data_IF_760486656690
#
_entry.id   IF_760486656690
#
_cell.length_a   1.000
_cell.length_b   1.000
_cell.length_c   1.000
_cell.angle_alpha   90.00
_cell.angle_beta   90.00
_cell.angle_gamma   90.00
#
_symmetry.space_group_name_H-M   'P 1'
#
loop_
_entity.id
_entity.type
_entity.pdbx_description
1 polymer ?
#
# COMPACT_ATOMS: atom_id res chain seq x y z
N UNK A 1 -1.94 9.33 41.68
CA UNK A 1 -1.20 10.42 41.16
C UNK A 1 -1.84 10.12 39.39
N UNK A 2 -2.26 10.97 38.93
CA UNK A 2 -3.34 11.45 37.37
C UNK A 2 -2.43 12.47 36.81
N UNK A 3 -1.95 12.10 35.72
CA UNK A 3 -1.56 12.78 34.51
C UNK A 3 -2.76 13.43 34.13
N UNK A 4 -2.67 15.49 33.86
CA UNK A 4 -3.21 15.90 33.03
C UNK A 4 -3.58 15.57 31.96
N UNK A 5 -4.52 15.24 31.05
CA UNK A 5 -4.37 15.14 29.52
C UNK A 5 -4.97 16.14 29.02
N UNK A 6 -4.51 16.84 27.92
CA UNK A 6 -4.45 18.23 26.99
C UNK A 6 -5.39 17.70 26.31
N UNK A 7 -6.48 18.56 26.03
CA UNK A 7 -7.31 18.68 24.54
C UNK A 7 -6.55 18.01 23.35
N UNK A 8 -6.78 16.65 23.11
CA UNK A 8 -6.13 16.60 21.95
C UNK A 8 -4.94 15.02 22.15
N UNK A 9 -5.10 14.80 23.69
CA UNK A 9 -4.28 13.74 23.90
C UNK A 9 -5.08 12.30 23.40
N UNK A 10 -4.12 11.46 23.14
CA UNK A 10 -4.63 10.17 22.75
C UNK A 10 -4.46 9.42 23.53
N UNK A 11 -5.39 8.92 24.35
CA UNK A 11 -5.38 7.88 25.50
C UNK A 11 -5.20 6.12 25.15
N UNK A 12 -5.67 5.92 23.92
CA UNK A 12 -5.59 4.79 23.20
C UNK A 12 -5.51 4.90 21.88
N UNK A 13 -4.46 4.26 21.33
CA UNK A 13 -4.08 3.85 19.67
C UNK A 13 -4.03 2.52 19.35
N UNK A 14 -4.29 2.35 18.69
CA UNK A 14 -4.54 0.56 18.00
C UNK A 14 -5.04 0.60 16.24
N UNK A 15 -4.95 -0.75 16.02
CA UNK A 15 -4.67 -0.58 14.67
C UNK A 15 -6.31 -1.61 14.56
N UNK A 16 -7.13 -1.63 13.49
CA UNK A 16 -8.16 -2.23 12.80
C UNK A 16 -8.55 -3.41 12.46
N UNK A 17 -8.42 -4.32 13.41
CA UNK A 17 -8.93 -6.04 13.08
C UNK A 17 -9.38 -6.40 12.02
N UNK A 18 -8.38 -6.80 11.46
CA UNK A 18 -9.13 -7.56 9.42
C UNK A 18 -9.05 -6.50 8.39
N UNK A 19 -8.44 -5.08 8.61
CA UNK A 19 -8.40 -4.25 7.42
C UNK A 19 -7.10 -3.86 7.53
N UNK A 20 -6.40 -5.25 6.73
CA UNK A 20 -5.30 -5.06 5.97
C UNK A 20 -5.06 -5.15 4.21
N UNK A 21 -4.44 -3.35 3.90
CA UNK A 21 -4.55 -3.24 2.55
C UNK A 21 -3.08 -3.59 2.29
N UNK A 22 -2.60 -3.52 1.16
CA UNK A 22 -1.50 -3.18 0.88
C UNK A 22 -1.35 -1.82 -0.18
N UNK A 23 -0.46 -1.28 0.08
CA UNK A 23 -0.57 0.06 -0.83
C UNK A 23 1.26 -0.20 -2.03
N UNK A 24 0.54 0.14 -3.19
CA UNK A 24 1.63 0.42 -4.49
C UNK A 24 1.83 1.69 -5.02
N UNK A 25 2.97 2.14 -5.27
CA UNK A 25 2.89 3.24 -6.32
C UNK A 25 3.49 2.86 -7.82
N UNK A 26 3.21 3.27 -8.64
CA UNK A 26 2.99 3.04 -10.03
C UNK A 26 3.51 4.06 -10.84
N UNK A 27 3.79 4.30 -12.25
CA UNK A 27 4.11 5.08 -12.58
C UNK A 27 3.40 5.39 -13.85
N UNK A 28 3.05 6.61 -14.61
CA UNK A 28 2.10 6.62 -15.22
C UNK A 28 2.12 5.96 -16.84
N UNK A 29 3.38 5.68 -17.37
CA UNK A 29 3.66 4.39 -18.35
C UNK A 29 2.61 3.28 -18.08
N UNK A 30 2.91 3.05 -16.68
CA UNK A 30 2.41 1.17 -16.35
C UNK A 30 0.84 1.28 -15.70
N UNK A 31 0.43 2.61 -15.22
CA UNK A 31 -0.92 2.59 -14.80
C UNK A 31 -2.29 2.15 -15.15
N UNK A 32 -2.19 2.33 -16.82
CA UNK A 32 -3.59 1.78 -17.74
C UNK A 32 -3.16 0.26 -17.46
N UNK A 33 -2.77 -0.08 -16.94
CA UNK A 33 -2.29 -1.46 -16.45
C UNK A 33 -3.16 -2.25 -16.02
N UNK A 34 -3.26 -1.32 -14.87
CA UNK A 34 -4.43 -1.65 -13.37
C UNK A 34 -5.52 -0.95 -13.48
N UNK A 35 -6.61 -1.67 -13.39
CA UNK A 35 -8.08 -1.25 -13.12
C UNK A 35 -8.97 -1.72 -11.92
N UNK A 36 -9.34 -0.87 -11.30
CA UNK A 36 -10.24 -1.30 -10.12
C UNK A 36 -10.92 -2.50 -10.30
N UNK A 37 -11.20 -3.20 -9.70
CA UNK A 37 -11.96 -4.81 -9.49
C UNK A 37 -11.39 -5.81 -9.95
N UNK A 38 -9.74 -5.38 -10.27
CA UNK A 38 -9.43 -6.35 -11.00
C UNK A 38 -8.30 -6.83 -9.58
N UNK A 39 -8.01 -8.35 -10.00
CA UNK A 39 -7.62 -9.36 -9.31
C UNK A 39 -6.28 -8.97 -9.44
N UNK A 40 -5.24 -8.87 -8.65
CA UNK A 40 -3.86 -8.93 -8.54
C UNK A 40 -2.99 -10.20 -7.11
N UNK A 41 -2.11 -10.30 -7.48
CA UNK A 41 -1.17 -11.47 -6.66
C UNK A 41 -0.08 -9.81 -6.43
N UNK A 42 0.10 -10.31 -4.61
CA UNK A 42 0.75 -9.59 -3.58
C UNK A 42 1.90 -10.70 -3.45
N UNK A 43 2.93 -10.78 -4.03
CA UNK A 43 4.09 -11.35 -2.75
C UNK A 43 5.25 -10.80 -1.80
N UNK A 44 5.22 -11.69 -1.22
CA UNK A 44 6.01 -11.04 0.32
C UNK A 44 8.01 -11.46 -0.03
N UNK A 45 8.68 -10.81 -0.07
CA UNK A 45 10.36 -11.19 -0.45
C UNK A 45 10.21 -11.96 0.41
N UNK A 46 11.24 -12.87 0.02
CA UNK A 46 11.55 -14.19 0.79
C UNK A 46 11.23 -15.11 1.13
N UNK A 47 9.83 -15.02 0.84
CA UNK A 47 8.84 -15.87 1.05
C UNK A 47 8.20 -16.71 0.13
N UNK A 48 7.56 -17.96 0.33
CA UNK A 48 6.94 -18.28 -0.73
C UNK A 48 5.19 -17.40 -1.03
N UNK A 49 5.00 -16.91 0.19
CA UNK A 49 3.43 -16.53 0.28
C UNK A 49 3.65 -15.50 -0.53
N UNK A 50 2.05 -16.04 -1.45
CA UNK A 50 1.13 -15.08 -2.58
C UNK A 50 0.14 -14.99 -1.87
N UNK A 51 -0.23 -13.84 -1.78
CA UNK A 51 -1.60 -13.58 -1.62
C UNK A 51 -2.61 -12.71 -2.89
N UNK A 52 -3.63 -13.57 -2.97
CA UNK A 52 -4.55 -12.87 -3.86
C UNK A 52 -5.66 -11.79 -3.44
N UNK A 53 -5.35 -10.57 -4.25
CA UNK A 53 -5.80 -9.50 -4.07
C UNK A 53 -6.62 -8.45 -5.28
N UNK A 54 -7.65 -7.56 -4.42
CA UNK A 54 -8.27 -6.89 -5.22
C UNK A 54 -8.13 -5.52 -5.56
N UNK A 55 -7.78 -4.66 -6.30
CA UNK A 55 -7.13 -3.28 -6.37
C UNK A 55 -9.03 -2.88 -6.13
N UNK A 56 -8.94 -1.70 -5.03
CA UNK A 56 -10.14 -1.15 -4.49
C UNK A 56 -10.18 0.68 -5.18
N UNK A 57 -9.03 0.85 -5.00
CA UNK A 57 -9.05 2.05 -5.62
C UNK A 57 -7.60 2.37 -6.15
N UNK A 58 -7.18 3.32 -6.98
CA UNK A 58 -6.40 4.04 -7.92
C UNK A 58 -6.54 5.55 -7.88
N UNK A 59 -5.29 5.81 -7.81
CA UNK A 59 -5.27 7.65 -7.01
C UNK A 59 -4.07 8.18 -7.61
N UNK A 60 -4.09 9.10 -7.99
CA UNK A 60 -2.76 9.58 -8.53
C UNK A 60 -2.17 10.72 -7.56
N UNK A 61 -1.17 10.26 -6.97
CA UNK A 61 -0.24 10.70 -5.81
C UNK A 61 -0.20 13.02 -6.24
N UNK A 62 -0.84 13.55 -5.00
CA UNK A 62 -0.23 15.05 -5.52
C UNK A 62 1.46 14.64 -5.06
N UNK A 63 1.66 16.11 -6.42
CA UNK A 63 3.30 16.20 -6.81
C UNK A 63 4.12 16.82 -5.19
N UNK A 64 3.27 17.36 -4.23
CA UNK A 64 3.53 18.29 -3.04
C UNK A 64 4.24 17.10 -1.73
N UNK A 65 5.49 17.52 -2.04
CA UNK A 65 6.82 16.76 -1.16
C UNK A 65 7.05 15.47 -2.26
N UNK A 66 7.97 15.95 -3.18
CA UNK A 66 8.69 15.36 -3.57
C UNK A 66 9.69 14.70 -3.25
N UNK A 67 9.85 12.85 -2.77
CA UNK A 67 10.82 12.31 -2.39
C UNK A 67 11.74 12.83 -2.71
N UNK A 68 13.33 13.17 -2.36
CA UNK A 68 14.42 14.17 -2.93
C UNK A 68 15.61 12.85 -2.52
N UNK A 69 14.88 11.65 -3.53
CA UNK A 69 15.44 10.24 -3.33
C UNK A 69 16.37 10.44 -4.58
N UNK A 70 17.55 10.44 -4.89
CA UNK A 70 18.70 10.16 -5.91
C UNK A 70 18.28 9.74 -6.70
N UNK A 71 17.63 8.65 -6.59
CA UNK A 71 17.33 7.11 -7.52
C UNK A 71 16.09 6.86 -7.85
N UNK A 72 14.92 7.75 -8.52
CA UNK A 72 13.57 7.93 -9.11
C UNK A 72 13.33 6.45 -9.93
N UNK A 73 13.45 5.74 -9.41
CA UNK A 73 12.78 3.97 -10.87
C UNK A 73 11.70 4.96 -11.33
N UNK A 74 11.75 6.11 -12.12
CA UNK A 74 10.80 6.74 -12.57
C UNK A 74 11.44 7.90 -13.29
N UNK A 75 10.82 7.90 -14.74
CA UNK A 75 11.66 9.15 -15.30
C UNK A 75 11.20 10.36 -14.87
N UNK A 76 11.44 11.69 -14.80
CA UNK A 76 11.79 12.42 -14.16
C UNK A 76 10.33 12.98 -14.95
N UNK A 77 9.33 13.85 -14.31
CA UNK A 77 8.09 14.53 -15.15
C UNK A 77 7.00 13.53 -15.00
N UNK A 78 6.97 12.02 -14.84
CA UNK A 78 5.78 11.05 -14.77
C UNK A 78 5.00 11.43 -13.48
N UNK A 79 3.82 11.68 -13.98
CA UNK A 79 3.40 11.16 -12.49
C UNK A 79 3.39 9.85 -11.81
N UNK A 80 3.07 10.11 -10.69
CA UNK A 80 2.89 8.73 -9.79
C UNK A 80 1.40 8.58 -9.29
N UNK A 81 1.13 6.76 -9.31
CA UNK A 81 -0.16 6.57 -8.99
C UNK A 81 0.30 5.68 -7.72
N UNK A 82 -1.06 5.85 -6.72
CA UNK A 82 -1.45 4.52 -5.38
C UNK A 82 -2.30 4.48 -5.76
N UNK A 83 -1.59 2.69 -5.41
CA UNK A 83 -3.01 1.33 -6.09
C UNK A 83 -2.84 1.03 -4.49
N UNK A 84 -4.44 1.06 -4.16
CA UNK A 84 -5.06 0.70 -2.68
C UNK A 84 -5.66 -0.80 -3.14
N UNK A 85 -5.25 -1.95 -2.59
CA UNK A 85 -5.32 -3.82 -2.87
C UNK A 85 -5.57 -3.67 -1.32
N UNK A 86 -7.15 -4.76 -1.30
CA UNK A 86 -7.95 -5.54 -0.06
C UNK A 86 -7.09 -7.30 -0.88
N UNK A 87 -7.07 -7.58 0.77
CA UNK A 87 -6.28 -8.95 0.39
C UNK A 87 -8.11 -9.94 0.17
N UNK A 88 -8.22 -11.01 -0.62
CA UNK A 88 -9.89 -11.50 -0.91
C UNK A 88 -9.67 -12.17 0.47
N UNK A 89 -8.65 -13.15 0.89
CA UNK A 89 -8.46 -13.89 2.15
C UNK A 89 -7.48 -12.99 2.89
N UNK A 90 -8.24 -12.72 4.09
CA UNK A 90 -7.56 -11.67 4.90
C UNK A 90 -6.44 -12.50 6.06
N UNK A 91 -6.87 -14.05 6.15
CA UNK A 91 -6.04 -14.39 6.62
C UNK A 91 -4.34 -14.80 6.95
N UNK A 92 -4.22 -14.88 5.34
CA UNK A 92 -2.66 -14.77 4.66
C UNK A 92 -2.47 -13.74 5.06
N UNK A 93 -2.94 -12.59 5.15
CA UNK A 93 -1.92 -11.33 5.25
C UNK A 93 -2.61 -10.50 6.97
N UNK A 94 -3.04 -11.42 7.76
CA UNK A 94 -2.74 -11.41 9.30
C UNK A 94 -0.90 -11.89 9.75
N UNK A 95 -0.62 -12.16 9.22
CA UNK A 95 0.79 -12.67 9.61
C UNK A 95 1.47 -11.89 9.24
N UNK A 96 1.50 -10.55 8.43
CA UNK A 96 2.24 -9.54 8.05
C UNK A 96 2.45 -8.65 9.12
N UNK A 97 3.48 -8.13 9.42
CA UNK A 97 3.59 -6.97 10.19
C UNK A 97 2.98 -5.79 9.36
N UNK A 98 3.01 -4.77 9.72
CA UNK A 98 2.54 -3.27 9.19
C UNK A 98 4.06 -2.96 8.77
N UNK A 99 3.53 -1.91 7.20
CA UNK A 99 4.74 -1.73 6.94
C UNK A 99 6.02 -3.04 6.24
N UNK A 100 5.51 -3.76 6.24
CA UNK A 100 6.17 -4.89 5.69
C UNK A 100 6.19 -4.86 3.88
N UNK A 101 7.56 -4.78 3.83
CA UNK A 101 7.80 -5.01 2.05
C UNK A 101 6.82 -6.19 1.51
N UNK A 102 6.35 -5.54 0.40
CA UNK A 102 5.49 -6.80 -0.47
C UNK A 102 5.84 -5.99 -1.82
N UNK A 103 5.40 -7.02 -3.08
CA UNK A 103 5.67 -7.20 -4.39
C UNK A 103 4.95 -7.15 -4.89
N UNK A 104 4.25 -6.16 -6.26
CA UNK A 104 3.13 -6.42 -7.06
C UNK A 104 3.64 -7.18 -8.25
N UNK A 105 2.99 -8.85 -8.06
CA UNK A 105 3.55 -9.50 -9.45
C UNK A 105 3.26 -9.16 -11.13
N UNK A 106 3.93 -8.70 -11.81
CA UNK A 106 2.95 -8.08 -12.85
C UNK A 106 2.74 -8.90 -14.01
N UNK A 107 1.37 -8.37 -14.27
CA UNK A 107 0.56 -9.27 -14.98
C UNK A 107 0.96 -9.21 -16.54
N UNK A 108 2.04 -10.08 -17.03
CA UNK A 108 2.22 -10.21 -18.57
C UNK A 108 1.31 -10.20 -19.14
#
# INVERSE_FOLDING_TARGET
EGELALPGYTFFSGLKKSSVYFRFTVSEDRINTYKTDQQVIVTVPNTALEILGKIIAVKQLARYADNTSTSPNYELGQATYELKVVAEDNSKAKALFQNSTVLLKEVK
#
